data_IF_731238624990
#
_entry.id   IF_731238624990
#
_cell.length_a   1.000
_cell.length_b   1.000
_cell.length_c   1.000
_cell.angle_alpha   90.00
_cell.angle_beta   90.00
_cell.angle_gamma   90.00
#
_symmetry.space_group_name_H-M   'P 1'
#
loop_
_entity.id
_entity.type
_entity.pdbx_description
1 polymer ?
#
# COMPACT_ATOMS: atom_id res chain seq x y z
N UNK A 1 8.37 -18.63 -11.55
CA UNK A 1 6.79 -18.46 -12.70
C UNK A 1 6.33 -16.94 -12.97
N UNK A 2 6.59 -16.46 -14.34
CA UNK A 2 6.75 -15.41 -14.58
C UNK A 2 5.17 -14.62 -14.51
N UNK A 3 5.00 -13.87 -13.75
CA UNK A 3 3.64 -12.74 -13.56
C UNK A 3 3.34 -11.67 -14.60
N UNK A 4 2.56 -11.86 -15.22
CA UNK A 4 2.38 -10.77 -16.31
C UNK A 4 0.93 -9.87 -15.48
N UNK A 5 0.77 -8.25 -15.29
CA UNK A 5 -0.15 -7.47 -14.78
C UNK A 5 -1.02 -7.47 -16.43
N UNK A 6 -0.48 -7.82 -17.66
CA UNK A 6 -1.04 -7.15 -18.68
C UNK A 6 -1.26 -8.19 -19.94
N UNK A 7 -0.75 -9.27 -19.22
CA UNK A 7 -0.47 -10.41 -20.64
C UNK A 7 0.26 -10.01 -21.59
N UNK A 8 1.17 -9.28 -21.91
CA UNK A 8 1.86 -8.24 -22.62
C UNK A 8 2.91 -8.20 -23.13
N UNK A 9 4.01 -8.06 -21.42
CA UNK A 9 5.50 -8.02 -21.45
C UNK A 9 5.87 -9.08 -20.20
N UNK A 10 6.27 -10.16 -20.41
CA UNK A 10 7.57 -11.05 -19.25
C UNK A 10 8.78 -10.61 -19.78
N UNK A 11 8.96 -10.17 -18.88
CA UNK A 11 10.82 -10.07 -18.75
C UNK A 11 11.09 -11.22 -17.59
N UNK A 12 11.72 -12.23 -18.08
CA UNK A 12 12.46 -13.34 -16.89
C UNK A 12 13.38 -12.85 -16.19
N UNK A 13 13.59 -12.46 -15.20
CA UNK A 13 14.76 -12.22 -14.13
C UNK A 13 14.72 -13.55 -13.18
N UNK A 14 16.24 -14.21 -13.36
CA UNK A 14 16.65 -14.76 -12.66
C UNK A 14 16.99 -14.61 -11.34
N UNK A 15 16.27 -13.85 -10.71
CA UNK A 15 16.62 -13.20 -8.75
C UNK A 15 15.70 -14.30 -8.40
N UNK A 16 16.30 -14.50 -7.37
CA UNK A 16 15.68 -15.28 -6.24
C UNK A 16 14.74 -15.08 -5.70
N UNK A 17 13.96 -16.08 -5.59
CA UNK A 17 12.56 -16.03 -5.25
C UNK A 17 12.06 -15.19 -4.31
N UNK A 18 12.98 -14.52 -3.37
CA UNK A 18 12.88 -13.82 -1.98
C UNK A 18 12.46 -12.55 -2.37
N UNK A 19 12.88 -12.15 -3.22
CA UNK A 19 12.73 -10.64 -3.67
C UNK A 19 11.38 -10.36 -4.21
N UNK A 20 10.51 -9.45 -3.09
CA UNK A 20 9.23 -8.98 -3.54
C UNK A 20 8.91 -7.66 -4.63
N UNK A 21 9.94 -6.81 -4.12
CA UNK A 21 10.29 -5.72 -5.56
C UNK A 21 11.64 -4.94 -5.27
N UNK A 22 12.45 -4.66 -6.57
CA UNK A 22 13.40 -3.20 -6.40
C UNK A 22 13.14 -2.52 -7.61
N UNK A 23 14.57 -1.82 -6.97
CA UNK A 23 14.17 -0.36 -7.98
C UNK A 23 15.84 -0.40 -8.63
N UNK A 24 16.08 -0.01 -9.37
CA UNK A 24 17.56 -0.11 -10.73
C UNK A 24 17.53 1.91 -11.11
N UNK A 25 18.26 2.61 -10.45
CA UNK A 25 18.98 3.87 -10.75
C UNK A 25 17.19 4.67 -10.61
N UNK A 26 16.23 4.12 -9.69
CA UNK A 26 15.00 5.43 -9.33
C UNK A 26 15.66 6.70 -9.74
N UNK A 27 15.00 7.69 -9.89
CA UNK A 27 15.28 8.63 -9.75
C UNK A 27 14.10 9.52 -10.32
N UNK A 28 13.67 10.39 -9.39
CA UNK A 28 12.07 11.03 -9.30
C UNK A 28 12.91 12.78 -9.28
N UNK A 29 11.67 13.52 -10.43
CA UNK A 29 11.98 15.00 -10.50
C UNK A 29 10.68 15.11 -10.31
N UNK A 30 10.44 16.88 -9.75
CA UNK A 30 9.71 17.92 -9.34
C UNK A 30 9.90 18.87 -10.26
N UNK A 31 9.54 19.22 -11.46
CA UNK A 31 9.90 20.13 -12.44
C UNK A 31 11.20 19.84 -13.11
N UNK A 32 12.05 20.73 -12.35
CA UNK A 32 13.71 21.10 -12.65
C UNK A 32 14.31 20.31 -11.27
N UNK A 33 13.51 19.93 -10.40
CA UNK A 33 14.01 19.31 -9.24
C UNK A 33 14.10 17.94 -9.11
N UNK A 34 15.33 17.37 -8.83
CA UNK A 34 15.82 16.14 -8.44
C UNK A 34 15.68 15.85 -7.56
N UNK A 35 14.80 15.23 -6.87
CA UNK A 35 14.55 14.85 -5.65
C UNK A 35 15.06 13.07 -4.94
N UNK A 36 15.32 12.21 -6.08
CA UNK A 36 15.93 10.92 -5.83
C UNK A 36 16.71 10.65 -6.70
N UNK A 37 17.80 10.42 -6.54
CA UNK A 37 19.19 10.41 -7.34
C UNK A 37 19.70 9.30 -7.57
N UNK A 38 19.09 8.27 -8.22
CA UNK A 38 19.58 7.26 -8.48
C UNK A 38 19.34 6.20 -7.37
N UNK A 39 18.35 5.15 -6.91
CA UNK A 39 18.33 4.53 -5.85
C UNK A 39 18.06 3.25 -6.23
N UNK A 40 19.20 2.35 -5.75
CA UNK A 40 19.18 0.85 -6.05
C UNK A 40 18.82 -0.01 -4.48
N UNK A 41 17.11 -0.25 -4.51
CA UNK A 41 17.08 -1.35 -3.09
C UNK A 41 16.17 -2.34 -3.71
N UNK A 42 16.71 -3.49 -2.56
CA UNK A 42 15.71 -4.63 -3.18
C UNK A 42 14.91 -5.25 -1.67
N UNK A 43 13.87 -5.15 -1.88
CA UNK A 43 12.74 -5.81 -0.48
C UNK A 43 12.41 -7.61 -0.64
N UNK A 44 12.79 -8.06 0.73
CA UNK A 44 12.77 -9.61 1.03
C UNK A 44 10.73 -9.34 1.19
N UNK A 45 10.16 -11.10 0.48
CA UNK A 45 9.25 -11.10 0.61
C UNK A 45 8.98 -11.45 2.09
N UNK A 46 7.78 -11.15 2.85
CA UNK A 46 7.36 -11.03 3.83
C UNK A 46 8.09 -10.69 5.07
N UNK A 47 8.69 -9.33 4.75
CA UNK A 47 9.03 -8.54 5.36
C UNK A 47 8.38 -7.49 5.57
N UNK A 48 9.32 -6.59 7.20
CA UNK A 48 8.96 -5.76 7.16
C UNK A 48 10.50 -4.66 7.07
N UNK A 49 10.09 -3.93 5.86
CA UNK A 49 11.40 -3.05 5.36
C UNK A 49 11.23 -1.55 5.87
N UNK A 50 12.09 -0.99 6.84
CA UNK A 50 11.46 0.33 7.71
C UNK A 50 12.80 1.70 6.28
N UNK A 51 12.09 2.33 6.32
CA UNK A 51 13.14 3.50 5.26
C UNK A 51 13.08 4.46 6.60
N UNK A 52 14.09 5.17 6.89
CA UNK A 52 14.64 5.63 8.06
C UNK A 52 15.11 6.82 7.12
N UNK A 53 15.58 8.10 8.07
CA UNK A 53 16.07 9.33 7.50
C UNK A 53 15.18 10.74 7.94
N UNK A 54 16.03 11.70 7.72
CA UNK A 54 15.45 13.34 8.24
C UNK A 54 14.37 13.45 7.14
N UNK A 55 13.43 14.19 7.59
CA UNK A 55 12.21 15.13 7.07
C UNK A 55 12.93 15.55 5.62
N UNK A 56 12.03 15.34 4.47
CA UNK A 56 12.86 16.00 2.99
C UNK A 56 13.87 15.15 2.80
N UNK A 57 14.18 13.67 2.72
CA UNK A 57 15.46 13.29 2.71
C UNK A 57 14.58 12.51 1.36
N UNK A 58 13.41 12.46 1.24
CA UNK A 58 12.70 12.04 -0.49
C UNK A 58 12.25 10.24 0.18
N UNK A 59 12.06 10.54 1.33
CA UNK A 59 11.67 9.11 1.33
C UNK A 59 9.58 8.08 1.12
N UNK A 60 9.23 9.65 1.17
CA UNK A 60 7.90 9.47 1.17
C UNK A 60 7.34 9.70 -0.26
N UNK A 61 8.57 10.36 -1.44
CA UNK A 61 8.84 10.59 -3.08
C UNK A 61 9.04 9.36 -3.49
N UNK A 62 10.10 8.71 -2.73
CA UNK A 62 10.62 7.18 -2.98
C UNK A 62 9.37 6.31 -2.93
N UNK A 63 9.04 6.11 -1.86
CA UNK A 63 7.49 5.38 -1.78
C UNK A 63 6.84 5.37 -2.80
N UNK A 64 6.24 6.31 -2.69
CA UNK A 64 4.96 6.72 -3.60
C UNK A 64 5.47 6.33 -5.21
N UNK A 65 6.60 6.39 -5.35
CA UNK A 65 7.47 5.81 -6.46
C UNK A 65 6.82 4.37 -7.09
N UNK A 66 6.99 3.91 -5.90
CA UNK A 66 6.62 1.98 -6.16
C UNK A 66 5.18 1.54 -6.76
N UNK A 67 4.32 2.42 -6.51
CA UNK A 67 3.16 1.98 -6.80
C UNK A 67 2.61 3.32 -7.91
N UNK A 68 3.39 4.10 -8.72
CA UNK A 68 3.05 5.01 -9.39
C UNK A 68 1.98 6.40 -8.95
N UNK A 69 2.00 6.44 -7.51
CA UNK A 69 1.31 7.67 -6.75
C UNK A 69 1.66 8.96 -7.10
N UNK A 70 3.21 9.39 -7.50
CA UNK A 70 3.39 10.31 -7.84
C UNK A 70 3.16 10.77 -9.56
N UNK A 71 2.61 9.72 -10.37
CA UNK A 71 1.95 10.28 -11.81
C UNK A 71 0.79 11.02 -11.85
N UNK A 72 0.18 11.11 -10.24
CA UNK A 72 -0.48 12.30 -10.36
C UNK A 72 -0.40 13.55 -9.95
N UNK A 73 1.12 13.99 -10.02
CA UNK A 73 1.60 15.26 -9.52
C UNK A 73 1.94 15.82 -10.50
N UNK A 74 1.63 16.99 -10.97
CA UNK A 74 1.66 17.50 -12.49
C UNK A 74 3.66 18.10 -12.48
N UNK A 75 3.93 17.85 -12.84
CA UNK A 75 5.62 18.46 -13.62
C UNK A 75 6.53 17.12 -12.61
N UNK A 76 5.60 16.19 -12.27
CA UNK A 76 6.54 14.74 -11.93
C UNK A 76 7.39 13.83 -13.17
N UNK A 77 8.66 13.48 -13.49
CA UNK A 77 9.21 12.61 -13.57
C UNK A 77 9.84 11.69 -13.12
N UNK A 78 9.63 9.72 -13.21
CA UNK A 78 10.01 9.44 -12.55
C UNK A 78 10.51 8.42 -13.39
N UNK A 79 11.93 8.08 -13.45
CA UNK A 79 13.09 7.55 -14.20
C UNK A 79 13.77 6.12 -13.38
N UNK A 80 14.68 5.22 -14.47
CA UNK A 80 15.07 4.34 -14.07
C UNK A 80 13.58 2.59 -14.15
N UNK A 81 14.04 1.98 -13.31
CA UNK A 81 13.21 0.91 -13.36
C UNK A 81 12.45 -0.22 -11.93
N UNK A 82 11.44 -0.25 -11.60
CA UNK A 82 10.85 -0.40 -10.40
C UNK A 82 10.42 -1.89 -10.48
N UNK A 83 10.97 -2.85 -10.26
CA UNK A 83 10.70 -4.24 -10.56
C UNK A 83 10.15 -4.80 -9.68
N UNK A 84 8.49 -5.16 -10.01
CA UNK A 84 7.39 -6.43 -9.19
C UNK A 84 7.67 -7.40 -10.13
N UNK A 85 7.98 -8.54 -9.16
CA UNK A 85 8.17 -9.53 -10.09
C UNK A 85 9.08 -9.47 -11.41
N UNK A 86 8.95 -10.01 -12.55
CA UNK A 86 9.35 -10.26 -14.00
C UNK A 86 8.80 -8.46 -14.60
N UNK A 87 8.27 -7.76 -13.78
CA UNK A 87 7.44 -6.77 -14.68
C UNK A 87 8.04 -5.26 -14.27
N UNK A 88 8.54 -4.54 -15.00
CA UNK A 88 8.96 -3.29 -14.63
C UNK A 88 7.59 -2.17 -15.00
N UNK A 89 7.42 -2.01 -13.56
CA UNK A 89 5.90 -1.15 -13.50
C UNK A 89 5.99 -0.01 -13.44
N UNK A 90 7.49 0.57 -13.74
CA UNK A 90 6.86 2.17 -13.93
C UNK A 90 7.07 2.01 -15.57
N UNK A 91 6.62 1.42 -16.44
CA UNK A 91 6.58 1.53 -18.19
C UNK A 91 5.17 2.09 -17.99
N UNK A 92 4.99 2.98 -19.25
CA UNK A 92 3.93 3.86 -19.75
C UNK A 92 2.50 3.04 -19.78
N UNK A 93 2.88 1.49 -20.51
CA UNK A 93 2.08 0.54 -21.11
C UNK A 93 1.21 -0.36 -19.61
N UNK A 94 1.69 -0.17 -18.46
CA UNK A 94 1.65 -0.76 -17.91
C UNK A 94 0.04 -0.43 -17.38
N UNK A 95 -1.22 -1.32 -16.85
CA UNK A 95 -2.45 -0.65 -16.47
C UNK A 95 -1.84 -0.52 -14.58
N UNK A 96 -2.04 0.64 -14.18
CA UNK A 96 -1.23 1.38 -12.91
C UNK A 96 -2.78 1.12 -12.26
N UNK A 97 -4.29 0.22 -12.51
CA UNK A 97 -5.05 0.10 -11.45
C UNK A 97 -4.86 -1.82 -11.27
N UNK A 98 -4.63 -2.18 -12.44
CA UNK A 98 -3.93 -4.08 -11.51
C UNK A 98 -2.86 -3.41 -10.87
N UNK A 99 -2.32 -2.46 -11.38
CA UNK A 99 -0.62 -3.07 -10.46
C UNK A 99 -1.14 -2.46 -9.19
N UNK A 100 -2.12 -1.41 -8.67
CA UNK A 100 -2.24 -0.79 -7.58
C UNK A 100 -2.99 -2.02 -6.86
N UNK A 101 -3.72 -3.14 -7.26
CA UNK A 101 -4.02 -4.06 -6.33
C UNK A 101 -2.81 -5.05 -5.77
N UNK A 102 -1.64 -4.97 -6.49
CA UNK A 102 -0.91 -6.07 -5.63
C UNK A 102 0.00 -5.04 -4.98
N UNK A 103 0.46 -3.65 -5.28
CA UNK A 103 1.08 -2.80 -4.73
C UNK A 103 -0.47 -1.75 -4.01
N UNK A 104 -0.51 -2.36 -2.62
CA UNK A 104 -1.46 -1.45 -2.21
C UNK A 104 -0.61 -0.19 -1.10
N UNK A 105 -1.57 0.77 -0.99
CA UNK A 105 -0.80 1.63 -0.25
C UNK A 105 -1.73 2.52 1.01
N UNK A 106 -1.24 3.05 2.00
CA UNK A 106 -1.83 3.72 3.67
C UNK A 106 -0.98 4.19 3.55
N UNK A 107 -1.66 5.90 3.51
CA UNK A 107 -1.32 6.97 3.78
C UNK A 107 -0.95 7.73 5.22
N UNK A 108 -0.04 8.69 5.54
CA UNK A 108 0.23 9.36 6.71
C UNK A 108 -1.42 9.97 7.51
N UNK A 109 -1.91 10.41 6.90
CA UNK A 109 -3.36 10.58 7.04
C UNK A 109 -4.29 9.81 7.05
N UNK A 110 -4.98 9.24 7.69
CA UNK A 110 -6.08 8.40 7.61
C UNK A 110 -7.34 9.17 6.45
N UNK A 111 -7.52 8.55 5.17
CA UNK A 111 -8.25 8.97 4.02
C UNK A 111 -9.38 7.79 3.90
N UNK A 112 -10.56 7.65 4.93
CA UNK A 112 -11.62 6.78 4.92
C UNK A 112 -12.72 7.63 3.82
N UNK A 113 -12.72 6.90 3.04
CA UNK A 113 -14.26 7.42 2.02
C UNK A 113 -15.25 7.72 2.65
N UNK A 114 -16.41 9.15 2.70
CA UNK A 114 -18.06 9.80 3.34
C UNK A 114 -18.69 8.73 2.84
N UNK A 115 -18.11 7.22 3.44
CA UNK A 115 -18.95 6.06 3.49
C UNK A 115 -19.01 5.30 4.29
N UNK A 116 -20.14 4.32 4.42
CA UNK A 116 -20.24 3.75 5.46
C UNK A 116 -19.06 2.64 5.59
N UNK A 117 -18.65 2.14 7.33
CA UNK A 117 -17.08 1.13 7.24
C UNK A 117 -17.08 -0.09 6.58
N UNK A 118 -18.84 -0.55 6.10
CA UNK A 118 -18.94 -1.75 5.08
C UNK A 118 -17.91 -1.54 3.44
N UNK A 119 -18.75 -0.66 3.12
CA UNK A 119 -18.34 0.08 2.09
C UNK A 119 -17.39 0.60 1.90
N UNK A 120 -16.23 0.88 2.32
CA UNK A 120 -14.68 1.52 2.65
C UNK A 120 -14.21 0.08 1.91
N UNK A 121 -14.25 -0.88 2.55
CA UNK A 121 -13.73 -1.99 2.23
C UNK A 121 -13.97 -2.81 0.96
N UNK A 122 -15.53 -2.33 0.74
CA UNK A 122 -16.55 -3.21 -0.24
C UNK A 122 -16.06 -2.61 -1.90
N UNK A 123 -15.90 -1.11 -1.27
CA UNK A 123 -15.82 -0.29 -2.49
C UNK A 123 -14.71 -1.12 -3.74
N UNK A 124 -13.64 -1.26 -3.57
CA UNK A 124 -12.91 -1.39 -4.69
C UNK A 124 -13.23 -2.72 -5.00
N UNK A 125 -13.70 -3.87 -4.13
CA UNK A 125 -14.27 -5.26 -4.70
C UNK A 125 -15.22 -5.24 -5.32
N UNK A 126 -15.91 -4.34 -5.76
CA UNK A 126 -17.40 -4.28 -5.95
C UNK A 126 -16.78 -3.56 -7.18
N UNK A 127 -15.65 -2.96 -7.47
CA UNK A 127 -15.56 -2.01 -8.86
C UNK A 127 -14.56 -3.20 -9.91
N UNK A 128 -13.99 -4.04 -8.95
CA UNK A 128 -13.68 -5.32 -9.76
C UNK A 128 -14.57 -6.12 -9.75
N UNK A 129 -15.47 -6.30 -9.74
CA UNK A 129 -16.75 -7.13 -10.25
C UNK A 129 -17.01 -8.16 -8.98
N UNK A 130 -17.00 -7.81 -8.41
CA UNK A 130 -16.93 -9.18 -7.05
C UNK A 130 -18.46 -8.85 -6.41
N UNK A 131 -19.40 -9.40 -6.62
CA UNK A 131 -21.02 -9.07 -6.19
C UNK A 131 -21.49 -10.20 -5.34
N UNK A 132 -20.65 -11.60 -4.87
CA UNK A 132 -21.51 -12.23 -3.78
C UNK A 132 -21.19 -11.63 -2.59
N UNK A 133 -22.78 -11.47 -1.82
CA UNK A 133 -22.57 -11.14 -0.88
C UNK A 133 -22.05 -11.44 0.19
N UNK A 134 -21.89 -12.88 0.21
CA UNK A 134 -21.46 -13.64 1.61
C UNK A 134 -19.96 -13.64 1.25
N UNK A 135 -19.36 -13.67 0.40
CA UNK A 135 -17.83 -13.50 0.37
C UNK A 135 -17.27 -11.88 0.46
N UNK A 136 -18.40 -10.97 0.00
CA UNK A 136 -18.01 -9.77 0.90
C UNK A 136 -17.99 -9.44 2.01
N UNK A 137 -18.73 -9.99 2.83
CA UNK A 137 -19.23 -9.94 3.95
C UNK A 137 -18.03 -11.10 5.01
N UNK A 138 -17.48 -11.89 4.20
CA UNK A 138 -16.23 -12.30 4.25
C UNK A 138 -15.02 -11.86 4.33
N UNK A 139 -14.67 -11.24 3.67
CA UNK A 139 -13.44 -10.40 3.54
C UNK A 139 -13.63 -9.13 4.00
N UNK A 140 -15.18 -8.91 4.59
CA UNK A 140 -15.19 -7.31 5.40
C UNK A 140 -14.63 -7.96 7.17
N UNK A 141 -15.22 -8.91 7.24
CA UNK A 141 -14.66 -9.24 8.79
C UNK A 141 -13.52 -10.09 8.90
N UNK A 142 -12.74 -10.26 7.98
CA UNK A 142 -11.59 -11.10 8.05
C UNK A 142 -10.49 -9.66 8.12
N UNK A 143 -10.64 -8.70 6.53
CA UNK A 143 -9.50 -7.30 6.63
C UNK A 143 -9.70 -6.82 7.83
N UNK A 144 -11.08 -6.37 8.59
CA UNK A 144 -11.24 -5.55 9.71
C UNK A 144 -10.66 -6.04 11.32
N UNK A 145 -10.55 -7.41 11.18
CA UNK A 145 -9.92 -8.66 12.55
C UNK A 145 -8.12 -8.62 12.23
N UNK A 146 -7.69 -8.41 10.81
CA UNK A 146 -6.53 -8.38 10.83
C UNK A 146 -6.03 -7.03 10.80
N UNK A 147 -6.78 -6.36 10.71
CA UNK A 147 -6.81 -4.58 11.37
C UNK A 147 -6.80 -4.39 12.95
N UNK A 148 -7.06 -5.30 13.54
CA UNK A 148 -7.66 -5.05 14.98
C UNK A 148 -8.61 -4.57 15.23
N UNK A 149 -9.77 -3.95 14.22
CA UNK A 149 -10.47 -2.85 14.57
C UNK A 149 -11.99 -3.50 14.48
N UNK A 150 -12.07 -4.88 14.12
CA UNK A 150 -13.65 -5.65 14.27
C UNK A 150 -14.24 -6.01 15.34
N UNK A 151 -14.16 -5.88 16.70
CA UNK A 151 -14.65 -5.98 17.81
C UNK A 151 -15.19 -4.59 18.23
N UNK A 152 -14.56 -3.63 17.69
CA UNK A 152 -14.58 -2.31 17.82
C UNK A 152 -15.89 -1.45 16.80
N UNK A 153 -16.38 -2.54 15.75
CA UNK A 153 -16.90 -1.73 14.59
C UNK A 153 -18.29 -2.94 14.24
N UNK A 154 -18.31 -3.82 14.51
CA UNK A 154 -19.16 -5.66 14.16
C UNK A 154 -20.16 -5.01 14.41
N UNK A 155 -20.69 -4.10 15.52
CA UNK A 155 -22.55 -3.62 15.16
C UNK A 155 -22.69 -2.33 14.49
N UNK A 156 -21.65 -1.72 14.12
CA UNK A 156 -21.92 -0.36 13.26
C UNK A 156 -21.33 -0.72 11.71
N UNK A 157 -21.54 -1.41 11.10
CA UNK A 157 -20.56 -1.68 10.14
C UNK A 157 -21.22 -0.24 8.63
N UNK A 158 -22.14 -0.67 9.15
CA UNK A 158 -23.01 0.69 8.11
C UNK A 158 -23.58 2.27 8.67
N UNK A 159 -22.57 2.03 10.00
CA UNK A 159 -21.87 3.89 9.82
C UNK A 159 -21.12 4.13 9.32
N UNK A 160 -21.38 5.59 9.25
CA UNK A 160 -20.62 6.41 8.66
C UNK A 160 -19.22 6.03 9.14
N UNK A 161 -17.84 6.25 8.48
CA UNK A 161 -16.51 6.10 8.42
C UNK A 161 -15.70 7.21 9.04
N UNK A 162 -16.40 8.51 8.95
CA UNK A 162 -16.06 9.50 9.28
C UNK A 162 -16.29 10.14 11.01
N UNK A 163 -17.00 8.82 11.41
CA UNK A 163 -17.28 8.92 12.22
C UNK A 163 -16.24 8.45 13.84
N UNK A 164 -15.29 7.54 13.29
CA UNK A 164 -13.95 6.60 14.21
C UNK A 164 -13.10 7.89 14.37
N UNK A 165 -12.80 6.98 15.52
CA UNK A 165 -11.40 7.83 16.10
C UNK A 165 -10.36 7.98 14.61
N UNK A 166 -9.50 8.70 14.92
CA UNK A 166 -8.36 8.88 14.23
C UNK A 166 -7.33 7.68 13.95
N UNK A 167 -6.60 6.70 15.17
CA UNK A 167 -6.44 5.69 15.15
C UNK A 167 -7.39 4.52 14.73
N UNK A 168 -9.04 4.66 14.79
CA UNK A 168 -9.43 3.24 14.18
C UNK A 168 -9.87 4.43 12.62
N UNK A 169 -10.16 5.31 11.90
CA UNK A 169 -9.99 5.59 10.74
C UNK A 169 -8.48 5.16 10.00
N UNK A 170 -7.56 4.82 10.86
CA UNK A 170 -6.49 4.68 10.42
C UNK A 170 -6.47 2.89 10.04
N UNK A 171 -6.73 2.50 10.92
CA UNK A 171 -7.02 0.83 11.13
C UNK A 171 -7.79 0.30 9.64
N UNK A 172 -8.92 1.34 9.60
CA UNK A 172 -9.70 1.18 8.33
C UNK A 172 -9.17 1.36 7.13
N UNK A 173 -8.33 1.90 7.04
CA UNK A 173 -7.73 2.47 5.77
C UNK A 173 -6.77 1.15 5.52
N UNK A 174 -5.89 0.65 6.33
CA UNK A 174 -5.15 -0.81 6.72
C UNK A 174 -6.31 -2.05 6.19
N UNK A 175 -7.40 -2.06 6.95
CA UNK A 175 -8.22 -3.30 6.76
C UNK A 175 -9.00 -2.85 4.64
N UNK A 176 -9.01 -1.58 4.51
CA UNK A 176 -9.24 -1.31 2.94
C UNK A 176 -8.47 -1.90 2.00
N UNK A 177 -7.07 -1.36 2.39
CA UNK A 177 -5.75 -1.70 1.29
C UNK A 177 -5.82 -3.06 1.27
N UNK A 178 -5.43 -3.86 2.57
CA UNK A 178 -5.40 -5.39 2.50
C UNK A 178 -6.38 -6.23 1.99
N UNK A 179 -7.75 -5.82 1.80
CA UNK A 179 -9.02 -6.16 1.23
C UNK A 179 -8.72 -7.00 0.19
N UNK A 180 -8.18 -6.12 -0.76
CA UNK A 180 -7.65 -6.59 -2.09
C UNK A 180 -6.73 -8.07 -2.16
N UNK A 181 -6.16 -7.62 -1.18
CA UNK A 181 -5.01 -9.23 -0.90
C UNK A 181 -3.70 -8.79 -1.95
N UNK A 182 -3.06 -7.62 -1.50
CA UNK A 182 -1.86 -7.03 -2.32
C UNK A 182 -0.89 -8.03 -1.58
N UNK A 183 0.22 -8.13 -2.38
CA UNK A 183 1.46 -8.87 -2.34
C UNK A 183 2.68 -7.45 -1.74
N UNK A 184 2.04 -6.33 -1.76
CA UNK A 184 3.09 -5.28 -1.06
C UNK A 184 2.35 -4.53 -0.51
N UNK A 185 2.43 -3.55 0.78
CA UNK A 185 2.00 -2.63 1.57
C UNK A 185 2.57 -1.62 1.30
N UNK A 186 2.55 -0.62 1.04
CA UNK A 186 3.03 0.69 1.37
C UNK A 186 2.63 1.19 2.57
N UNK A 187 3.05 1.87 3.47
CA UNK A 187 2.82 2.71 4.19
C UNK A 187 3.84 3.63 4.31
N UNK A 188 2.54 5.16 4.63
CA UNK A 188 3.22 6.31 4.64
C UNK A 188 3.35 6.86 5.94
N UNK A 189 4.38 6.61 6.55
CA UNK A 189 4.04 7.69 8.47
C UNK A 189 2.76 6.83 8.68
N UNK A 190 2.14 6.09 8.97
CA UNK A 190 0.90 5.32 9.37
C UNK A 190 0.24 5.27 10.39
N UNK A 191 1.25 6.14 11.93
CA UNK A 191 1.46 6.58 13.34
C UNK A 191 1.50 7.50 13.45
N UNK A 192 2.25 8.42 12.55
CA UNK A 192 2.76 9.52 13.23
C UNK A 192 2.02 10.96 13.50
N UNK A 193 0.48 10.83 13.34
CA UNK A 193 -0.35 11.34 13.61
C UNK A 193 -1.58 11.03 14.45
N UNK A 194 -1.43 9.76 15.10
CA UNK A 194 -1.90 9.23 16.36
C UNK A 194 -1.39 9.38 17.26
N UNK A 195 -2.25 9.30 18.42
CA UNK A 195 -2.10 8.64 20.30
C UNK A 195 -0.91 7.80 20.32
N UNK A 196 -0.41 7.87 21.61
CA UNK A 196 0.44 6.67 21.52
C UNK A 196 0.03 5.47 21.84
N UNK A 197 -1.60 5.08 22.19
CA UNK A 197 -2.38 4.01 22.27
C UNK A 197 -2.49 3.38 20.84
N UNK A 198 -3.14 4.15 20.10
CA UNK A 198 -3.34 4.05 18.35
C UNK A 198 -1.67 3.48 18.11
N UNK A 199 -1.09 4.39 18.10
CA UNK A 199 0.06 3.96 17.70
C UNK A 199 0.68 2.66 17.80
N UNK A 200 0.35 2.27 19.07
CA UNK A 200 1.22 1.04 19.52
C UNK A 200 0.02 -0.09 19.04
N UNK A 201 -1.17 -0.07 18.81
CA UNK A 201 -2.01 -0.51 18.14
C UNK A 201 -1.66 -0.89 16.40
N UNK A 202 -1.47 0.07 15.98
CA UNK A 202 -1.06 0.23 14.56
C UNK A 202 0.14 -0.85 14.37
N UNK A 203 1.35 -0.42 14.94
CA UNK A 203 2.86 -1.15 15.26
C UNK A 203 2.15 -2.50 15.07
N UNK A 204 1.53 -3.38 16.32
CA UNK A 204 1.07 -4.43 16.57
C UNK A 204 0.06 -5.50 15.22
N UNK A 205 -0.57 -4.23 14.97
CA UNK A 205 -1.22 -4.43 13.46
C UNK A 205 0.03 -5.24 12.27
N UNK A 206 0.51 -4.43 12.07
CA UNK A 206 1.83 -4.23 11.22
C UNK A 206 2.71 -5.60 11.02
N UNK A 207 3.10 -5.40 12.37
CA UNK A 207 3.88 -7.10 13.01
C UNK A 207 3.40 -8.13 12.28
N UNK A 208 1.46 -8.29 12.81
CA UNK A 208 0.96 -9.57 12.38
C UNK A 208 1.06 -9.84 10.94
N UNK A 209 0.82 -8.70 10.27
CA UNK A 209 0.33 -8.66 8.87
C UNK A 209 1.46 -9.15 8.31
N UNK A 210 2.95 -9.06 8.42
CA UNK A 210 3.77 -9.52 7.77
C UNK A 210 4.07 -10.91 7.44
N UNK A 211 3.35 -11.96 8.26
CA UNK A 211 3.33 -13.55 7.76
C UNK A 211 2.48 -13.42 6.70
N UNK A 212 1.96 -12.44 6.09
CA UNK A 212 1.03 -12.54 4.70
C UNK A 212 1.48 -11.45 3.51
N UNK A 213 2.01 -10.72 4.14
CA UNK A 213 2.41 -9.34 3.35
C UNK A 213 4.01 -8.57 3.40
N UNK A 214 4.14 -8.50 2.31
CA UNK A 214 5.52 -7.91 2.10
C UNK A 214 5.11 -6.47 2.69
N UNK A 215 5.70 -5.84 3.53
CA UNK A 215 5.71 -4.31 3.84
C UNK A 215 7.31 -3.22 4.17
N UNK A 216 6.36 -2.19 3.17
CA UNK A 216 7.55 -1.12 2.74
C UNK A 216 7.08 -0.06 3.78
N UNK A 217 7.80 0.79 4.98
CA UNK A 217 6.91 1.65 5.67
C UNK A 217 8.18 2.80 5.52
N UNK A 218 7.96 3.83 6.03
CA UNK A 218 8.41 5.01 6.10
C UNK A 218 7.92 5.44 7.60
N UNK A 219 8.81 5.54 7.87
CA UNK A 219 8.97 5.88 9.58
C UNK A 219 9.57 7.17 10.26
N UNK A 220 9.98 8.09 11.22
CA UNK A 220 10.92 8.42 12.06
C UNK A 220 11.39 8.18 13.07
N UNK A 221 10.58 6.98 13.71
CA UNK A 221 10.58 6.41 15.03
C UNK A 221 11.66 4.87 14.43
#
# INVERSE_FOLDING_TARGET
MSYDMNDRHLITFDKDDKVALYTEDLKVWYGQNEAIHGVDLEFEKNCITALIGPSGSGKSTYLRSLNRMNDGISGTNVTGKIMYKDVDVNRKDIDVYEMRKRIGMVFQRPNPFSKSIYENITFALKRHGERDKQKLDEIVESSLKQAALWEQVKDNLHKSALALSGGQQQRLCIARAIAMKPDILLLDEPASALDPISTGTVEETLVNLKENYTIIIVTHN
#
